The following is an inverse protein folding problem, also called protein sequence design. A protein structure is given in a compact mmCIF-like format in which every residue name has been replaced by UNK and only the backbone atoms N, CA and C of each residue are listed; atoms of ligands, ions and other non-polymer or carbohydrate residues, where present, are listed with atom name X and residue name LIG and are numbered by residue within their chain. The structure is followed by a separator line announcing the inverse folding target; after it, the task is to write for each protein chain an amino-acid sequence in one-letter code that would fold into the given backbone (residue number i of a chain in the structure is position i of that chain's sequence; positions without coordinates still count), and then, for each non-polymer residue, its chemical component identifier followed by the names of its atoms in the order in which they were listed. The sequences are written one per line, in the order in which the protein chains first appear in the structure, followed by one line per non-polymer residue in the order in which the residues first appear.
data_IF_883672062213
#
_entry.id   IF_883672062213
#
_cell.length_a   1.000
_cell.length_b   1.000
_cell.length_c   1.000
_cell.angle_alpha   90.00
_cell.angle_beta   90.00
_cell.angle_gamma   90.00
#
_symmetry.space_group_name_H-M   'P 1'
#
loop_
_entity.id
_entity.type
_entity.pdbx_description
1 polymer ?
#
# COMPACT_ATOMS: atom_id res chain seq x y z
N UNK A 1 8.74 -21.33 -2.90
CA UNK A 1 8.90 -20.57 -1.41
C UNK A 1 7.59 -19.44 -1.39
N UNK A 2 6.88 -19.87 -0.79
CA UNK A 2 5.77 -18.50 -0.69
C UNK A 2 6.69 -17.39 -0.25
N UNK A 3 6.39 -16.14 -0.73
CA UNK A 3 7.35 -14.73 -0.06
C UNK A 3 6.77 -14.58 1.48
N UNK A 4 6.67 -14.86 2.56
CA UNK A 4 5.79 -14.91 3.79
C UNK A 4 6.23 -13.18 4.24
N UNK A 5 6.83 -12.81 3.16
CA UNK A 5 7.19 -11.31 3.78
C UNK A 5 6.21 -10.35 3.13
N UNK A 6 5.99 -10.94 1.72
CA UNK A 6 5.04 -10.13 0.85
C UNK A 6 3.48 -10.42 0.99
N UNK A 7 3.56 -11.60 1.35
CA UNK A 7 1.97 -12.26 2.44
C UNK A 7 1.56 -10.92 3.81
N UNK A 8 2.50 -11.12 4.33
CA UNK A 8 2.19 -10.17 5.70
C UNK A 8 2.14 -8.63 5.49
N UNK A 9 2.98 -8.18 4.01
CA UNK A 9 2.95 -6.99 3.57
C UNK A 9 1.57 -6.71 3.33
N UNK A 10 0.64 -7.46 2.34
CA UNK A 10 -0.32 -7.61 1.64
C UNK A 10 -1.67 -8.24 2.65
N UNK A 11 -1.23 -8.71 3.80
CA UNK A 11 -2.61 -8.87 5.05
C UNK A 11 -2.57 -7.37 5.88
N UNK A 12 -1.53 -6.86 5.97
CA UNK A 12 -0.86 -5.39 6.89
C UNK A 12 -2.21 -4.29 5.85
N UNK A 13 -1.59 -4.48 4.79
CA UNK A 13 -2.52 -3.19 3.70
C UNK A 13 -4.28 -3.55 3.40
N UNK A 14 -4.32 -4.66 3.44
CA UNK A 14 -5.93 -4.92 3.71
C UNK A 14 -6.39 -4.39 4.86
N UNK A 15 -5.63 -4.99 6.41
CA UNK A 15 -6.49 -4.25 7.57
C UNK A 15 -6.36 -2.94 7.49
N UNK A 16 -5.29 -2.50 7.44
CA UNK A 16 -5.29 -0.98 7.62
C UNK A 16 -6.41 -0.29 6.79
N UNK A 17 -6.53 -0.79 5.51
CA UNK A 17 -7.84 -0.58 4.40
C UNK A 17 -9.16 -0.37 4.93
N UNK A 18 -9.40 -1.40 5.48
CA UNK A 18 -10.47 -2.11 6.01
C UNK A 18 -10.52 -0.81 7.22
N UNK A 19 -9.41 -0.93 8.30
CA UNK A 19 -9.75 0.19 9.65
C UNK A 19 -10.18 1.44 9.07
N UNK A 20 -9.72 2.10 7.98
CA UNK A 20 -9.71 3.34 7.83
C UNK A 20 -11.21 3.98 7.02
N UNK A 21 -12.24 2.53 6.46
CA UNK A 21 -13.21 2.94 6.23
C UNK A 21 -13.56 2.57 7.22
N UNK A 22 -13.66 1.48 7.91
CA UNK A 22 -14.87 1.53 9.29
C UNK A 22 -14.72 2.87 10.16
N UNK A 23 -13.76 3.21 9.88
CA UNK A 23 -13.72 4.60 10.79
C UNK A 23 -14.32 5.47 9.98
N UNK A 24 -14.83 6.22 9.19
CA UNK A 24 -15.77 6.54 8.15
C UNK A 24 -17.08 6.29 8.22
N UNK A 25 -17.29 5.06 8.05
CA UNK A 25 -18.37 4.18 8.15
C UNK A 25 -19.35 4.21 9.43
N UNK A 26 -18.75 4.37 10.30
CA UNK A 26 -19.24 4.28 11.69
C UNK A 26 -20.24 5.40 11.97
N UNK A 27 -20.13 6.69 10.70
CA UNK A 27 -21.41 7.07 10.96
C UNK A 27 -20.63 8.69 10.14
N UNK A 28 -20.81 8.76 8.97
CA UNK A 28 -20.56 9.32 7.70
C UNK A 28 -20.61 10.98 7.97
N UNK A 29 -21.99 10.92 8.67
CA UNK A 29 -22.61 12.22 9.09
C UNK A 29 -21.61 13.34 9.60
N UNK A 30 -21.32 12.55 10.58
CA UNK A 30 -20.51 13.34 11.96
C UNK A 30 -18.93 13.26 11.67
N UNK A 31 -18.61 12.58 10.51
CA UNK A 31 -16.62 12.18 10.64
C UNK A 31 -16.12 13.57 10.55
N UNK A 32 -16.55 14.21 9.83
CA UNK A 32 -16.03 15.89 9.04
C UNK A 32 -15.60 16.11 10.77
N UNK A 33 -16.53 16.43 11.83
CA UNK A 33 -16.36 17.19 12.96
C UNK A 33 -15.99 15.69 14.10
N UNK A 34 -15.71 14.45 13.30
CA UNK A 34 -15.07 13.97 14.46
C UNK A 34 -13.92 13.77 14.27
N UNK A 35 -12.34 14.17 15.05
CA UNK A 35 -11.08 14.36 14.60
C UNK A 35 -10.19 13.27 14.74
N UNK A 36 -10.95 12.50 16.02
CA UNK A 36 -9.86 11.49 16.74
C UNK A 36 -10.14 10.04 15.55
N UNK A 37 -11.39 10.36 15.04
CA UNK A 37 -11.65 9.71 14.13
C UNK A 37 -11.37 9.48 12.53
N UNK A 38 -11.09 11.23 11.92
CA UNK A 38 -10.29 11.39 11.01
C UNK A 38 -8.86 11.27 11.09
N UNK A 39 -8.10 11.07 12.20
CA UNK A 39 -6.84 10.94 12.86
C UNK A 39 -6.69 9.11 12.83
N UNK A 40 -7.47 8.56 12.90
CA UNK A 40 -7.55 7.44 13.00
C UNK A 40 -7.39 6.71 11.92
N UNK A 41 -8.41 7.14 11.11
CA UNK A 41 -8.59 7.37 9.38
C UNK A 41 -7.31 7.12 8.61
N UNK A 42 -6.80 8.36 8.79
CA UNK A 42 -5.58 8.85 8.14
C UNK A 42 -4.38 8.10 8.18
N UNK A 43 -3.91 7.42 9.81
CA UNK A 43 -3.14 7.06 10.45
C UNK A 43 -3.38 5.59 10.00
N UNK A 44 -4.09 5.06 9.53
CA UNK A 44 -4.60 3.50 8.86
C UNK A 44 -3.89 3.71 7.22
N UNK A 45 -4.09 4.89 6.81
CA UNK A 45 -3.63 5.04 5.29
C UNK A 45 -2.32 4.80 5.02
N UNK A 46 -1.50 5.84 6.03
CA UNK A 46 -0.17 5.77 6.10
C UNK A 46 0.24 4.58 6.39
N UNK A 47 -0.20 3.50 7.22
CA UNK A 47 0.26 2.39 7.24
C UNK A 47 0.18 1.45 6.37
N UNK A 48 -1.13 1.54 5.47
CA UNK A 48 -1.05 0.67 4.09
C UNK A 48 0.15 1.53 3.49
N UNK A 49 0.41 2.59 3.07
CA UNK A 49 1.50 3.19 2.54
C UNK A 49 2.77 2.64 2.58
N UNK A 50 3.13 2.67 3.93
CA UNK A 50 4.27 1.85 4.60
C UNK A 50 4.55 0.42 4.10
N UNK A 51 3.16 0.05 4.26
CA UNK A 51 3.07 -1.55 4.23
C UNK A 51 3.85 -1.93 2.45
N UNK A 52 3.14 -1.08 1.42
CA UNK A 52 3.17 -1.08 0.33
C UNK A 52 4.34 -0.59 -0.23
N UNK A 53 5.43 0.72 0.22
CA UNK A 53 6.70 1.14 0.17
C UNK A 53 7.97 -0.52 0.36
N UNK A 54 7.40 -0.89 1.99
CA UNK A 54 8.28 -1.84 2.20
C UNK A 54 8.19 -3.26 1.33
N UNK A 55 7.14 -3.75 0.70
CA UNK A 55 6.46 -4.45 -0.50
C UNK A 55 7.70 -4.11 -1.49
N UNK A 56 7.14 -2.76 -1.74
CA UNK A 56 8.10 -2.67 -3.41
C UNK A 56 9.73 -2.62 -3.02
N UNK A 57 10.32 -1.80 -2.26
CA UNK A 57 11.58 -2.80 -1.82
C UNK A 57 11.82 -4.03 -1.38
N UNK A 58 11.30 -4.78 -0.98
CA UNK A 58 11.70 -5.70 -0.93
C UNK A 58 11.45 -6.91 -2.28
N UNK A 59 10.63 -6.40 -3.39
CA UNK A 59 10.60 -6.46 -4.52
C UNK A 59 11.98 -6.46 -5.24
N UNK A 60 12.50 -5.28 -5.37
CA UNK A 60 13.48 -4.70 -6.16
C UNK A 60 14.93 -4.98 -5.12
N UNK A 61 14.84 -5.45 -3.81
CA UNK A 61 16.06 -5.85 -4.12
C UNK A 61 15.96 -7.58 -4.20
N UNK A 62 14.99 -8.11 -4.31
CA UNK A 62 14.84 -9.64 -4.59
C UNK A 62 14.91 -9.86 -6.15
N UNK A 63 14.93 -9.07 -6.82
CA UNK A 63 14.53 -9.20 -8.81
C UNK A 63 15.56 -8.51 -9.14
N UNK A 64 16.40 -7.59 -7.86
CA UNK A 64 17.85 -6.72 -8.49
C UNK A 64 17.40 -5.42 -9.60
N UNK A 65 16.43 -4.97 -9.08
CA UNK A 65 15.83 -3.58 -10.04
C UNK A 65 16.63 -2.69 -9.94
N UNK A 66 17.56 -2.26 -9.04
CA UNK A 66 18.62 -0.96 -9.09
C UNK A 66 18.45 -0.94 -7.76
N UNK A 67 18.57 0.56 -7.41
CA UNK A 67 18.51 1.16 -5.95
C UNK A 67 17.94 2.21 -5.92
N UNK A 68 16.63 2.65 -5.26
CA UNK A 68 15.81 3.41 -5.18
C UNK A 68 16.66 5.06 -4.64
N UNK A 69 16.32 6.06 -4.99
CA UNK A 69 16.86 7.24 -4.04
C UNK A 69 15.57 8.18 -4.18
N UNK A 70 14.62 7.50 -3.43
CA UNK A 70 13.91 7.80 -2.97
C UNK A 70 12.56 6.98 -2.98
N UNK A 71 11.26 7.26 -1.92
CA UNK A 71 10.14 6.46 -2.00
C UNK A 71 9.23 6.77 -3.50
N UNK A 72 9.47 7.49 -3.60
CA UNK A 72 8.82 7.94 -5.61
C UNK A 72 9.38 6.52 -6.90
N UNK A 73 10.76 7.04 -6.33
CA UNK A 73 11.93 6.10 -7.19
C UNK A 73 11.44 4.78 -7.27
N UNK A 74 11.13 3.98 -5.32
CA UNK A 74 10.20 2.36 -5.98
C UNK A 74 9.33 2.35 -6.61
N UNK A 75 8.56 3.03 -6.59
CA UNK A 75 7.05 2.84 -7.30
C UNK A 75 7.46 3.10 -9.11
N UNK A 76 8.30 4.23 -9.80
CA UNK A 76 8.90 4.33 -10.88
C UNK A 76 9.94 2.98 -11.22
N UNK A 77 10.87 2.56 -10.55
CA UNK A 77 11.67 1.07 -10.50
C UNK A 77 10.64 -0.05 -10.95
N UNK A 78 9.51 0.06 -9.88
CA UNK A 78 8.63 -1.36 -10.00
C UNK A 78 8.15 -1.07 -11.28
N UNK A 79 7.67 0.00 -11.93
CA UNK A 79 6.46 0.11 -12.75
C UNK A 79 7.52 0.07 -14.29
N UNK A 80 8.84 0.28 -14.22
CA UNK A 80 9.46 -0.04 -15.56
C UNK A 80 10.10 -1.08 -15.83
N UNK A 81 10.22 -2.22 -14.52
CA UNK A 81 10.48 -3.62 -14.39
C UNK A 81 8.78 -4.14 -14.45
N UNK A 82 7.80 -3.68 -14.84
CA UNK A 82 6.59 -4.41 -15.10
C UNK A 82 5.80 -5.10 -14.13
N UNK A 83 6.25 -4.89 -13.03
CA UNK A 83 5.43 -4.98 -11.73
C UNK A 83 4.45 -4.31 -11.55
N UNK A 84 4.04 -3.21 -11.98
CA UNK A 84 2.78 -2.58 -11.57
C UNK A 84 3.34 -1.92 -12.77
N UNK A 85 1.95 -1.11 -12.89
CA UNK A 85 0.98 -0.66 -13.84
C UNK A 85 1.46 0.93 -13.85
N UNK A 86 1.92 2.15 -15.05
CA UNK A 86 2.78 2.90 -14.42
C UNK A 86 1.13 3.96 -14.22
N UNK A 87 -0.38 3.80 -14.44
CA UNK A 87 -1.31 4.26 -14.36
C UNK A 87 -1.55 4.48 -12.83
N UNK A 88 -0.74 3.62 -11.90
CA UNK A 88 -0.82 3.57 -10.66
C UNK A 88 0.33 4.61 -9.81
N UNK A 89 0.79 5.23 -10.07
CA UNK A 89 1.57 6.14 -9.81
C UNK A 89 0.91 7.72 -9.40
N UNK A 90 -0.43 7.52 -9.90
CA UNK A 90 -1.44 8.69 -9.12
C UNK A 90 -2.28 8.22 -8.67
N UNK A 91 -2.51 7.05 -8.15
CA UNK A 91 -3.61 6.83 -7.42
C UNK A 91 -3.42 5.70 -6.53
N UNK A 92 -3.34 5.96 -5.31
CA UNK A 92 -2.77 4.84 -4.47
C UNK A 92 -3.55 3.80 -4.01
N UNK A 93 -5.03 4.05 -4.56
CA UNK A 93 -5.77 3.10 -4.55
C UNK A 93 -5.48 1.68 -5.36
N UNK A 94 -4.72 1.96 -6.75
CA UNK A 94 -4.30 0.99 -7.78
C UNK A 94 -3.09 0.17 -7.05
N UNK A 95 -1.81 0.96 -6.75
CA UNK A 95 -1.41 0.06 -6.23
C UNK A 95 -1.29 -1.28 -4.96
N UNK A 96 -2.61 -0.71 -4.19
CA UNK A 96 -2.80 -1.96 -3.43
C UNK A 96 -3.36 -2.81 -3.99
N UNK A 97 -4.53 -3.01 -4.83
CA UNK A 97 -4.94 -3.97 -5.73
C UNK A 97 -3.92 -4.60 -6.49
N UNK A 98 -2.84 -4.05 -6.96
CA UNK A 98 -1.66 -4.85 -7.83
C UNK A 98 -0.61 -5.97 -6.64
N UNK A 99 -0.38 -5.25 -5.85
CA UNK A 99 0.45 -6.20 -4.90
C UNK A 99 -0.46 -7.01 -4.29
N UNK A 100 -1.64 -6.95 -4.11
CA UNK A 100 -2.91 -7.96 -3.61
C UNK A 100 -2.58 -9.19 -4.57
N UNK A 101 -2.50 -8.67 -5.90
CA UNK A 101 -2.30 -9.99 -7.07
C UNK A 101 -1.06 -10.38 -6.71
N UNK A 102 0.17 -9.99 -7.26
CA UNK A 102 1.22 -10.39 -6.99
C UNK A 102 1.86 -11.15 -5.96
N UNK A 103 1.02 -11.13 -4.33
CA UNK A 103 0.85 -11.95 -3.49
C UNK A 103 -0.05 -13.11 -3.69
N UNK A 104 -0.23 -13.88 -4.73
CA UNK A 104 -1.21 -14.83 -5.22
C UNK A 104 -0.79 -15.64 -6.12
N UNK A 105 -0.51 -17.05 -5.68
CA UNK A 105 0.38 -18.18 -6.37
C UNK A 105 -0.28 -18.16 -7.59
#
# INVERSE_FOLDING_TARGET
MVDDVLINKAATIERCVLRAKEEYEKSPSTFAADHTRQDAAILNVQRACEAALDMGQHLIRRERLGIPQSSRDVFTLLAQARWIETASLSSDRRFFNQALHAARP
#
